data_IF_067676863828
#
_entry.id   IF_067676863828
#
_cell.length_a   1.000
_cell.length_b   1.000
_cell.length_c   1.000
_cell.angle_alpha   90.00
_cell.angle_beta   90.00
_cell.angle_gamma   90.00
#
_symmetry.space_group_name_H-M   'P 1'
#
loop_
_entity.id
_entity.type
_entity.pdbx_description
1 polymer ?
#
# COMPACT_ATOMS: atom_id res chain seq x y z
N UNK A 1 53.63 23.22 -17.82
CA UNK A 1 53.77 21.98 -17.39
C UNK A 1 54.31 21.89 -15.98
N UNK A 2 53.37 21.22 -14.82
CA UNK A 2 52.35 20.70 -15.40
C UNK A 2 52.01 20.73 -13.48
N UNK A 3 50.31 20.60 -12.95
CA UNK A 3 49.84 20.67 -12.00
C UNK A 3 49.59 19.40 -11.39
N UNK A 4 50.74 19.93 -10.02
CA UNK A 4 50.53 18.88 -8.95
C UNK A 4 49.05 18.65 -7.98
N UNK A 5 48.49 18.16 -8.39
CA UNK A 5 47.20 17.96 -7.56
C UNK A 5 47.86 16.83 -6.47
N UNK A 6 47.69 17.72 -5.00
CA UNK A 6 47.54 16.55 -3.54
C UNK A 6 46.24 15.41 -3.73
N UNK A 7 46.53 14.49 -3.72
CA UNK A 7 45.76 13.63 -3.30
C UNK A 7 44.72 13.49 -1.88
N UNK A 8 43.36 13.64 -2.58
CA UNK A 8 42.35 14.22 -1.62
C UNK A 8 42.23 12.52 -1.07
N UNK A 9 42.39 12.02 0.07
CA UNK A 9 42.62 10.96 0.99
C UNK A 9 40.97 11.41 1.01
N UNK A 10 39.86 9.92 0.47
CA UNK A 10 38.87 9.70 0.80
C UNK A 10 38.62 8.53 1.96
N UNK A 11 38.80 9.48 3.19
CA UNK A 11 37.96 8.82 4.69
C UNK A 11 37.18 9.05 4.47
N UNK A 12 35.69 8.17 4.40
CA UNK A 12 34.57 8.12 4.94
C UNK A 12 34.53 7.92 6.43
N UNK A 13 34.65 9.22 7.28
CA UNK A 13 34.80 9.34 8.53
C UNK A 13 32.96 9.38 8.43
N UNK A 14 32.61 8.06 9.35
CA UNK A 14 31.27 7.35 9.76
C UNK A 14 31.23 8.66 10.90
N UNK A 15 30.72 9.45 10.62
CA UNK A 15 30.38 10.46 11.66
C UNK A 15 28.61 10.42 11.77
N UNK A 16 28.23 9.94 12.97
CA UNK A 16 26.70 9.91 13.46
C UNK A 16 26.29 11.45 13.13
N UNK A 17 25.76 11.93 12.02
CA UNK A 17 25.06 13.38 12.09
C UNK A 17 23.39 13.01 13.04
N UNK A 18 23.83 13.94 14.14
CA UNK A 18 22.62 13.56 15.24
C UNK A 18 22.09 14.74 14.27
N UNK A 19 20.84 14.36 13.13
CA UNK A 19 19.93 15.57 13.23
C UNK A 19 19.12 15.84 14.00
N UNK A 20 19.35 16.08 15.32
CA UNK A 20 17.85 15.77 16.15
C UNK A 20 17.42 16.99 16.28
N UNK A 21 18.12 18.25 16.39
CA UNK A 21 17.53 19.59 17.45
C UNK A 21 16.87 20.57 16.41
N UNK A 22 16.70 20.17 14.75
CA UNK A 22 15.76 21.05 14.11
C UNK A 22 14.77 21.13 13.63
N UNK A 23 14.13 19.10 14.05
CA UNK A 23 12.58 19.16 13.79
C UNK A 23 11.84 19.25 14.98
N UNK A 24 12.31 19.93 16.07
CA UNK A 24 11.71 20.36 17.54
C UNK A 24 10.50 21.19 17.22
N UNK A 25 10.93 22.21 16.91
CA UNK A 25 10.16 23.94 16.20
C UNK A 25 8.84 23.64 16.04
N UNK A 26 8.21 22.39 15.17
CA UNK A 26 7.07 22.73 14.30
C UNK A 26 6.10 21.35 14.79
N UNK A 27 6.32 20.84 15.47
CA UNK A 27 5.16 19.63 16.46
C UNK A 27 4.81 19.72 17.02
N UNK A 28 2.86 20.26 16.08
CA UNK A 28 1.65 20.47 16.96
C UNK A 28 1.23 19.06 17.56
N UNK A 29 0.49 19.07 18.45
CA UNK A 29 -0.99 17.95 18.82
C UNK A 29 -1.80 18.48 18.60
N UNK A 30 -2.55 17.61 17.16
CA UNK A 30 -3.52 18.08 16.92
C UNK A 30 -4.27 16.79 16.99
N UNK A 31 -5.86 17.30 18.08
CA UNK A 31 -7.00 16.42 18.27
C UNK A 31 -7.42 15.87 16.91
N UNK A 32 -7.80 14.40 17.26
CA UNK A 32 -8.55 13.85 16.34
C UNK A 32 -10.03 14.31 15.97
N UNK A 33 -10.79 14.92 17.01
CA UNK A 33 -12.19 16.07 16.85
C UNK A 33 -11.46 17.29 15.94
N UNK A 34 -10.83 17.95 16.42
CA UNK A 34 -10.11 18.97 15.42
C UNK A 34 -9.74 18.91 13.95
N UNK A 35 -9.09 18.02 13.45
CA UNK A 35 -8.99 17.28 12.26
C UNK A 35 -10.01 16.85 11.57
N UNK A 36 -10.96 15.84 12.50
CA UNK A 36 -12.75 15.35 12.18
C UNK A 36 -13.52 16.94 11.56
N UNK A 37 -13.69 17.57 12.58
CA UNK A 37 -14.43 18.99 12.16
C UNK A 37 -13.97 19.42 11.20
N UNK A 38 -11.92 20.11 11.23
CA UNK A 38 -12.10 20.52 9.76
C UNK A 38 -12.46 19.80 8.14
N UNK A 39 -12.19 18.31 8.37
CA UNK A 39 -12.62 17.35 7.19
C UNK A 39 -14.19 17.73 6.78
N UNK A 40 -15.31 17.87 8.10
CA UNK A 40 -16.42 17.93 7.59
C UNK A 40 -16.82 19.25 7.23
N UNK A 41 -16.49 20.56 8.15
CA UNK A 41 -16.83 21.69 7.72
C UNK A 41 -16.17 22.86 7.08
N UNK A 42 -15.05 22.54 7.05
CA UNK A 42 -13.74 23.19 6.97
C UNK A 42 -13.21 24.42 7.94
N UNK A 43 -13.81 23.96 8.87
CA UNK A 43 -13.76 24.89 10.27
C UNK A 43 -12.48 24.53 10.81
N UNK A 44 -11.23 25.36 10.34
CA UNK A 44 -9.95 25.35 11.40
C UNK A 44 -10.35 25.92 12.90
N UNK A 45 -9.70 24.77 13.27
CA UNK A 45 -9.59 24.87 15.33
C UNK A 45 -8.28 25.70 15.49
N UNK A 46 -7.87 26.80 16.52
CA UNK A 46 -6.82 26.94 17.01
C UNK A 46 -5.81 26.30 16.69
N UNK A 47 -6.00 25.08 17.81
CA UNK A 47 -4.89 24.12 16.94
C UNK A 47 -4.35 23.59 15.46
N UNK A 48 -5.45 23.92 14.32
CA UNK A 48 -5.04 24.02 13.18
C UNK A 48 -4.53 24.78 12.42
N UNK A 49 -5.19 26.18 13.38
CA UNK A 49 -4.99 27.58 12.61
C UNK A 49 -3.73 27.93 12.41
N UNK A 50 -2.72 27.55 12.70
CA UNK A 50 -1.38 27.68 12.05
C UNK A 50 -0.43 26.81 10.92
N UNK A 51 -1.96 25.87 10.60
CA UNK A 51 -1.75 25.38 9.59
C UNK A 51 -2.32 25.81 8.40
N UNK A 52 -3.26 26.60 8.47
CA UNK A 52 -4.44 27.30 7.52
C UNK A 52 -3.88 27.79 6.58
N UNK A 53 -2.26 28.46 6.52
CA UNK A 53 -1.33 28.95 5.91
C UNK A 53 -0.86 27.88 4.89
N UNK A 54 -0.71 26.96 4.76
CA UNK A 54 -0.45 25.93 4.06
C UNK A 54 -1.71 25.21 3.12
N UNK A 55 -1.61 25.45 2.07
CA UNK A 55 -2.53 24.84 0.54
C UNK A 55 -2.63 23.59 0.78
N UNK A 56 -1.70 23.41 1.66
CA UNK A 56 -1.62 21.21 1.00
C UNK A 56 -2.66 20.85 2.37
N UNK A 57 -3.06 21.71 3.11
CA UNK A 57 -4.25 21.38 4.17
C UNK A 57 -5.47 21.00 3.75
N UNK A 58 -6.11 22.14 2.85
CA UNK A 58 -7.25 22.18 2.10
C UNK A 58 -7.25 20.90 0.77
N UNK A 59 -5.93 20.50 0.50
CA UNK A 59 -5.87 19.58 -0.56
C UNK A 59 -6.04 18.36 0.34
N UNK A 60 -5.69 18.03 1.51
CA UNK A 60 -5.95 16.73 2.40
C UNK A 60 -7.32 16.25 3.00
N UNK A 61 -7.71 17.97 3.32
CA UNK A 61 -9.51 17.65 4.23
C UNK A 61 -10.41 16.56 3.42
N UNK A 62 -10.20 16.38 1.41
CA UNK A 62 -11.67 15.00 1.30
C UNK A 62 -10.74 13.85 1.64
N UNK A 63 -9.75 13.71 1.50
CA UNK A 63 -9.16 12.33 1.56
C UNK A 63 -8.90 11.83 3.37
N UNK A 64 -9.57 13.12 4.03
CA UNK A 64 -9.62 12.76 5.69
C UNK A 64 -10.79 11.34 6.00
N UNK A 65 -11.91 11.78 5.57
CA UNK A 65 -13.16 11.21 5.33
C UNK A 65 -13.07 10.48 4.09
N UNK A 66 -12.65 10.14 3.45
CA UNK A 66 -12.56 9.52 2.16
C UNK A 66 -12.71 7.81 2.23
N UNK A 67 -13.15 7.08 1.94
CA UNK A 67 -13.40 6.15 2.13
C UNK A 67 -12.00 4.96 1.63
N UNK A 68 -11.40 4.76 2.16
CA UNK A 68 -10.04 3.41 1.62
C UNK A 68 -11.39 2.88 0.87
N UNK A 69 -10.50 2.68 -0.39
CA UNK A 69 -11.43 1.04 -1.29
C UNK A 69 -10.30 -0.08 -0.93
N UNK A 70 -11.42 -0.93 -0.53
CA UNK A 70 -10.68 -2.14 -0.31
C UNK A 70 -11.20 -2.97 0.76
N UNK A 71 -11.22 -4.62 0.17
CA UNK A 71 -12.15 -5.77 1.20
C UNK A 71 -11.16 -5.25 2.50
N UNK A 72 -12.09 -4.94 3.26
CA UNK A 72 -11.88 -5.27 5.05
C UNK A 72 -10.81 -6.48 5.66
N UNK A 73 -11.47 -7.30 4.95
CA UNK A 73 -11.09 -8.75 5.80
C UNK A 73 -9.58 -9.09 5.08
N UNK A 74 -8.35 -8.46 3.87
CA UNK A 74 -7.46 -7.82 3.31
C UNK A 74 -6.14 -6.85 3.81
N UNK A 75 -7.33 -6.34 4.64
CA UNK A 75 -6.22 -5.18 5.41
C UNK A 75 -5.00 -5.80 6.55
N UNK A 76 -5.73 -6.94 6.96
CA UNK A 76 -4.41 -7.22 8.40
C UNK A 76 -3.48 -7.94 7.50
N UNK A 77 -3.66 -8.91 5.81
CA UNK A 77 -2.75 -9.24 5.35
C UNK A 77 -1.71 -7.92 5.09
N UNK A 78 -2.60 -7.11 4.44
CA UNK A 78 -1.41 -5.97 3.57
C UNK A 78 -0.98 -5.15 4.55
N UNK A 79 -1.16 -4.87 5.96
CA UNK A 79 -0.67 -4.32 6.73
C UNK A 79 0.70 -4.50 7.26
N UNK A 80 0.52 -6.24 7.81
CA UNK A 80 1.74 -7.25 8.15
C UNK A 80 2.30 -7.35 6.50
N UNK A 81 2.60 -7.07 5.76
CA UNK A 81 3.25 -7.48 4.63
C UNK A 81 4.57 -6.71 4.50
N UNK A 82 5.83 -7.05 4.29
CA UNK A 82 7.31 -6.44 4.38
C UNK A 82 6.76 -4.96 3.64
N UNK A 83 6.33 -4.65 2.67
CA UNK A 83 5.60 -3.37 1.66
C UNK A 83 5.13 -2.90 3.14
N UNK A 84 4.02 -3.38 3.60
CA UNK A 84 3.20 -2.63 4.58
C UNK A 84 3.83 -2.24 5.48
N UNK A 85 4.62 -3.14 6.13
CA UNK A 85 5.56 -2.81 7.39
C UNK A 85 6.43 -1.52 7.14
N UNK A 86 6.74 -1.68 5.80
CA UNK A 86 8.10 -0.11 5.85
C UNK A 86 7.34 1.12 5.19
N UNK A 87 6.01 0.97 4.66
CA UNK A 87 5.71 2.50 4.56
C UNK A 87 4.73 2.82 5.74
N UNK A 88 4.63 1.57 6.68
CA UNK A 88 3.39 2.04 8.14
C UNK A 88 4.80 2.90 9.39
N UNK A 89 6.05 2.49 8.99
CA UNK A 89 6.95 2.74 9.68
C UNK A 89 7.45 4.11 8.92
N UNK A 90 7.66 4.37 7.70
CA UNK A 90 7.55 5.68 6.98
C UNK A 90 6.47 6.65 7.27
N UNK A 91 5.32 6.67 7.55
CA UNK A 91 4.36 7.25 7.55
C UNK A 91 4.60 7.38 9.34
N UNK A 92 4.46 6.65 10.15
CA UNK A 92 4.58 6.66 11.80
C UNK A 92 5.48 7.12 11.83
N UNK A 93 6.70 7.73 11.13
CA UNK A 93 7.85 8.70 11.61
C UNK A 93 7.40 10.07 11.72
N UNK A 94 6.16 10.10 10.67
CA UNK A 94 5.57 11.62 10.49
C UNK A 94 4.58 11.71 11.16
N UNK A 95 3.43 10.75 11.75
CA UNK A 95 2.46 10.76 12.50
C UNK A 95 3.16 9.93 14.06
N UNK A 96 3.45 10.67 14.66
CA UNK A 96 4.00 10.48 15.85
C UNK A 96 2.84 10.49 17.03
N UNK A 97 2.82 8.75 17.78
CA UNK A 97 2.27 8.77 18.72
C UNK A 97 2.09 10.32 19.77
N UNK A 98 1.56 10.49 21.56
CA UNK A 98 1.74 11.26 21.52
C UNK A 98 3.16 11.60 23.03
N UNK A 99 3.79 10.11 23.21
CA UNK A 99 4.75 10.32 24.06
C UNK A 99 5.79 10.88 22.47
N UNK A 100 5.74 10.51 21.19
CA UNK A 100 6.70 10.80 19.95
C UNK A 100 7.52 9.87 20.00
N UNK A 101 6.63 8.50 20.10
CA UNK A 101 7.13 7.13 19.73
C UNK A 101 6.38 7.56 18.23
N UNK A 102 7.20 6.25 17.28
CA UNK A 102 6.56 6.47 15.69
C UNK A 102 5.65 5.86 15.95
N UNK A 103 4.76 6.37 15.02
CA UNK A 103 3.00 5.81 15.29
C UNK A 103 2.87 4.35 14.00
N UNK A 104 3.81 3.98 13.75
CA UNK A 104 3.70 2.48 13.07
C UNK A 104 2.80 1.61 13.46
N UNK A 105 2.86 1.54 14.87
CA UNK A 105 2.26 0.32 15.94
C UNK A 105 0.44 0.97 16.03
N UNK A 106 0.35 2.50 16.38
CA UNK A 106 -1.13 2.67 16.29
C UNK A 106 -1.82 2.91 14.71
N UNK A 107 -1.05 2.84 13.29
CA UNK A 107 -1.63 3.48 11.89
C UNK A 107 -2.11 1.79 12.13
N UNK A 108 -0.72 0.35 12.20
CA UNK A 108 -0.95 -0.80 11.96
C UNK A 108 -2.91 -1.15 12.74
N UNK A 109 -2.96 -0.66 14.02
CA UNK A 109 -3.48 -1.41 14.96
C UNK A 109 -5.70 -0.23 14.51
N UNK A 110 -5.31 1.07 14.46
CA UNK A 110 -6.40 1.58 13.46
C UNK A 110 -6.62 1.01 12.61
N UNK A 111 -5.71 0.71 11.39
CA UNK A 111 -6.30 0.30 10.29
C UNK A 111 -7.19 -0.93 10.50
N UNK A 112 -6.29 -1.72 10.95
CA UNK A 112 -7.08 -3.36 11.33
C UNK A 112 -8.47 -2.77 11.77
N UNK A 113 -8.44 -2.19 13.26
CA UNK A 113 -9.65 -2.09 13.68
C UNK A 113 -11.35 -1.00 12.70
N UNK A 114 -10.07 -0.28 12.15
CA UNK A 114 -11.30 0.73 11.36
C UNK A 114 -11.85 -0.43 9.82
N UNK A 115 -11.14 -1.55 9.67
CA UNK A 115 -11.29 -1.44 8.68
C UNK A 115 -12.33 -2.82 9.55
N UNK A 116 -12.30 -3.42 10.62
CA UNK A 116 -12.82 -4.57 11.13
C UNK A 116 -14.50 -3.87 11.49
N UNK A 117 -14.78 -2.50 11.99
CA UNK A 117 -15.47 -2.12 11.95
C UNK A 117 -16.42 -1.56 10.57
N UNK A 118 -16.38 -1.48 9.44
CA UNK A 118 -16.51 -1.36 8.30
C UNK A 118 -16.71 0.13 7.69
N UNK A 119 -16.14 1.21 8.77
CA UNK A 119 -15.81 2.62 8.41
C UNK A 119 -14.14 2.76 8.07
N UNK A 120 -13.86 2.32 7.33
CA UNK A 120 -12.46 2.67 7.23
C UNK A 120 -12.01 4.22 6.18
N UNK A 121 -12.01 4.98 6.81
CA UNK A 121 -11.56 6.36 6.64
C UNK A 121 -10.48 6.56 7.35
N UNK A 122 -9.30 7.73 7.08
CA UNK A 122 -8.61 8.17 7.77
C UNK A 122 -8.48 8.51 9.32
N UNK A 123 -9.72 9.57 9.47
CA UNK A 123 -10.63 9.93 10.78
C UNK A 123 -10.72 8.58 11.41
N UNK A 124 -11.32 7.76 10.97
CA UNK A 124 -11.40 6.46 12.26
C UNK A 124 -10.22 5.82 12.36
N UNK A 125 -9.21 5.78 11.53
CA UNK A 125 -8.37 4.89 11.57
C UNK A 125 -7.50 6.01 12.68
N UNK A 126 -7.23 7.18 12.63
CA UNK A 126 -6.83 8.26 13.93
C UNK A 126 -7.53 8.09 15.35
N UNK A 127 -8.81 7.89 15.24
CA UNK A 127 -9.45 7.65 15.98
C UNK A 127 -9.51 6.21 17.26
N UNK A 128 -8.60 5.15 16.58
CA UNK A 128 -8.09 4.22 17.59
C UNK A 128 -6.30 4.28 17.50
N UNK A 129 -5.88 5.61 17.72
CA UNK A 129 -4.70 6.31 18.49
C UNK A 129 -5.34 5.97 20.09
N UNK A 130 -3.43 5.47 20.91
CA UNK A 130 -3.72 5.39 21.83
C UNK A 130 -4.86 6.66 22.93
N UNK A 131 -3.95 7.59 22.05
CA UNK A 131 -4.53 9.28 22.52
C UNK A 131 -5.66 9.86 21.72
N UNK A 132 -6.42 10.31 21.93
CA UNK A 132 -7.67 11.38 20.49
C UNK A 132 -6.17 11.90 20.35
N UNK A 133 -5.29 12.34 20.23
CA UNK A 133 -4.48 13.50 19.62
C UNK A 133 -3.31 12.65 19.10
N UNK A 134 -2.84 12.98 17.69
CA UNK A 134 -1.71 13.07 17.24
C UNK A 134 -0.43 14.11 16.68
N UNK A 135 0.53 13.71 16.50
CA UNK A 135 1.62 14.63 16.56
C UNK A 135 1.98 14.80 15.13
N UNK A 136 1.74 15.85 14.37
CA UNK A 136 2.83 15.58 13.46
C UNK A 136 3.69 17.17 13.27
N UNK A 137 4.39 17.03 12.08
CA UNK A 137 5.33 17.95 12.13
C UNK A 137 4.94 18.85 10.81
N UNK A 138 4.79 20.38 11.17
CA UNK A 138 3.80 20.95 10.18
C UNK A 138 4.25 21.18 8.54
N UNK A 139 5.91 21.09 8.45
CA UNK A 139 6.17 20.86 7.00
C UNK A 139 6.06 19.35 6.21
N UNK A 140 5.69 18.83 7.40
CA UNK A 140 6.04 17.24 6.88
C UNK A 140 4.49 16.47 7.00
N UNK A 141 3.13 17.82 6.93
CA UNK A 141 1.79 17.11 6.88
C UNK A 141 1.37 17.35 5.41
N UNK A 142 1.89 18.66 4.36
CA UNK A 142 2.43 18.86 3.15
C UNK A 142 2.91 17.93 2.73
N UNK A 143 3.86 17.00 2.66
CA UNK A 143 4.73 16.09 2.14
C UNK A 143 4.33 14.56 2.52
N UNK A 144 3.15 14.52 3.53
CA UNK A 144 2.12 13.21 3.33
C UNK A 144 0.83 13.61 2.62
N UNK A 145 0.31 14.95 2.75
CA UNK A 145 -0.36 15.10 1.12
C UNK A 145 -0.07 14.78 -0.11
N UNK A 146 0.72 15.09 -0.37
CA UNK A 146 1.39 15.23 -1.35
C UNK A 146 2.45 13.91 -1.67
N UNK A 147 2.76 12.85 -0.75
CA UNK A 147 2.82 11.63 -0.72
C UNK A 147 1.95 11.20 -1.95
N UNK A 148 1.02 10.76 -0.64
CA UNK A 148 -0.68 10.39 -0.72
C UNK A 148 -1.16 10.89 -2.12
N UNK A 149 -0.94 11.92 -2.20
CA UNK A 149 -2.00 12.48 -3.93
C UNK A 149 -0.95 11.77 -4.92
N UNK A 150 0.17 11.86 -4.84
CA UNK A 150 1.12 11.16 -6.18
C UNK A 150 0.42 10.00 -5.89
N UNK A 151 1.02 8.98 -4.86
CA UNK A 151 0.78 7.73 -4.92
C UNK A 151 -0.92 7.16 -5.47
N UNK A 152 -1.46 7.87 -5.02
CA UNK A 152 -3.39 7.62 -5.48
C UNK A 152 -2.98 7.78 -7.47
N UNK A 153 -2.08 9.01 -7.95
CA UNK A 153 -2.30 9.92 -9.32
C UNK A 153 -1.40 8.59 -10.19
N UNK A 154 -0.73 7.72 -9.57
CA UNK A 154 0.32 6.81 -10.14
C UNK A 154 -0.63 5.51 -10.36
N UNK A 155 -1.06 4.95 -9.17
CA UNK A 155 -2.13 4.32 -9.29
C UNK A 155 -2.99 4.43 -10.52
N UNK A 156 -3.76 5.46 -10.72
CA UNK A 156 -4.74 5.63 -11.50
C UNK A 156 -4.02 5.43 -13.11
N UNK A 157 -3.49 6.13 -13.21
CA UNK A 157 -2.27 6.00 -13.94
C UNK A 157 -2.00 4.71 -14.78
N UNK A 158 -1.66 3.72 -13.50
CA UNK A 158 -1.34 2.16 -14.44
C UNK A 158 -2.22 1.80 -14.61
N UNK A 159 -3.34 1.83 -13.76
CA UNK A 159 -4.95 0.94 -14.40
C UNK A 159 -5.47 1.74 -15.59
N UNK A 160 -5.54 2.87 -15.79
CA UNK A 160 -5.89 3.49 -17.11
C UNK A 160 -4.42 3.24 -18.29
N UNK A 161 -3.24 2.98 -18.06
CA UNK A 161 -2.54 2.25 -18.89
C UNK A 161 -3.07 0.57 -19.04
N UNK A 162 -3.20 -0.28 -18.25
CA UNK A 162 -3.75 -1.58 -18.41
C UNK A 162 -4.73 -1.32 -18.64
N UNK A 163 -5.79 -0.80 -18.66
CA UNK A 163 -7.34 -1.09 -19.87
C UNK A 163 -7.32 -0.44 -20.81
N UNK A 164 -6.18 0.73 -21.29
CA UNK A 164 -5.96 0.64 -22.67
C UNK A 164 -5.30 -0.36 -23.22
N UNK A 165 -4.31 -0.78 -22.88
CA UNK A 165 -3.65 -2.61 -23.48
C UNK A 165 -5.05 -3.36 -23.70
N UNK A 166 -5.75 -3.56 -22.75
CA UNK A 166 -6.49 -4.48 -22.94
C UNK A 166 -7.51 -4.29 -23.90
N UNK A 167 -7.44 -3.02 -24.38
CA UNK A 167 -8.86 -2.48 -25.00
C UNK A 167 -8.53 -2.59 -26.56
N UNK A 168 -6.79 -2.40 -26.23
CA UNK A 168 -6.22 -2.65 -28.12
C UNK A 168 -6.17 -3.81 -28.43
N UNK A 169 -5.68 -4.98 -27.26
CA UNK A 169 -5.57 -6.22 -27.73
C UNK A 169 -6.81 -6.89 -27.95
N UNK A 170 -8.10 -6.52 -27.60
CA UNK A 170 -9.31 -6.81 -27.72
C UNK A 170 -10.13 -6.31 -28.95
N UNK A 171 -9.65 -5.42 -29.76
CA UNK A 171 -9.66 -4.69 -30.74
C UNK A 171 -8.61 -5.36 -31.90
N UNK A 172 -7.45 -5.30 -32.13
CA UNK A 172 -6.64 -6.10 -32.94
C UNK A 172 -6.89 -7.66 -32.65
N UNK A 173 -7.19 -8.65 -31.23
CA UNK A 173 -7.55 -9.56 -31.50
C UNK A 173 -9.05 -9.92 -31.13
N UNK A 174 -9.91 -10.09 -31.86
CA UNK A 174 -11.24 -10.65 -31.76
C UNK A 174 -10.26 -12.15 -32.06
N UNK A 175 -10.62 -12.87 -30.93
CA UNK A 175 -10.49 -14.09 -30.66
C UNK A 175 -10.93 -15.01 -31.96
N UNK A 176 -11.05 -15.18 -32.97
CA UNK A 176 -11.84 -16.27 -33.64
C UNK A 176 -12.38 -17.34 -33.45
N UNK A 177 -13.20 -17.44 -32.05
CA UNK A 177 -13.49 -18.41 -31.05
C UNK A 177 -14.54 -19.60 -32.40
N UNK A 178 -14.72 -19.19 -33.53
CA UNK A 178 -15.52 -19.92 -34.57
C UNK A 178 -14.61 -21.22 -34.69
N UNK A 179 -12.77 -21.60 -34.32
CA UNK A 179 -12.26 -22.47 -34.42
C UNK A 179 -11.94 -23.04 -33.23
N UNK A 180 -12.86 -22.87 -31.79
CA UNK A 180 -12.85 -23.78 -31.07
C UNK A 180 -13.79 -25.45 -31.30
N UNK A 181 -13.00 -26.14 -30.69
CA UNK A 181 -13.64 -27.61 -30.84
C UNK A 181 -14.70 -27.12 -29.28
N UNK A 182 -16.03 -27.34 -30.02
CA UNK A 182 -16.65 -27.47 -28.72
C UNK A 182 -16.22 -28.66 -27.29
N UNK A 183 -16.40 -27.59 -25.86
CA UNK A 183 -16.07 -28.75 -25.49
C UNK A 183 -17.40 -28.97 -24.17
N UNK A 184 -18.71 -28.52 -25.29
CA UNK A 184 -19.82 -28.95 -24.87
C UNK A 184 -20.32 -30.32 -25.16
N UNK A 185 -19.83 -30.94 -26.07
CA UNK A 185 -20.14 -32.16 -26.64
C UNK A 185 -18.53 -32.85 -26.19
N UNK A 186 -19.13 -33.96 -25.63
CA UNK A 186 -17.97 -35.28 -25.72
C UNK A 186 -17.28 -35.49 -27.22
N UNK A 187 -15.87 -35.68 -26.41
CA UNK A 187 -15.28 -35.77 -27.96
C UNK A 187 -15.03 -37.04 -28.23
N UNK A 188 -14.40 -38.30 -29.47
CA UNK A 188 -14.41 -38.74 -29.84
C UNK A 188 -14.04 -40.13 -28.68
N UNK A 189 -15.16 -41.06 -28.59
CA UNK A 189 -15.01 -42.47 -27.59
C UNK A 189 -13.53 -42.82 -27.56
N UNK A 190 -13.07 -42.50 -26.41
CA UNK A 190 -11.74 -43.11 -26.05
C UNK A 190 -12.32 -44.90 -25.46
N UNK A 191 -11.47 -45.66 -25.91
CA UNK A 191 -11.09 -47.23 -25.42
C UNK A 191 -10.19 -47.19 -24.16
N UNK A 192 -10.77 -47.62 -23.33
CA UNK A 192 -9.59 -47.74 -22.19
C UNK A 192 -9.62 -49.08 -21.55
N UNK A 193 -8.22 -49.94 -21.27
CA UNK A 193 -7.85 -51.01 -20.74
C UNK A 193 -7.02 -50.99 -19.48
N UNK A 194 -7.53 -51.60 -18.56
CA UNK A 194 -6.58 -51.79 -17.20
C UNK A 194 -5.58 -52.68 -17.51
N UNK A 195 -4.27 -52.33 -17.29
CA UNK A 195 -2.99 -53.16 -17.75
C UNK A 195 -2.19 -53.59 -16.48
N UNK A 196 -1.77 -54.61 -16.00
CA UNK A 196 -0.70 -54.72 -14.75
C UNK A 196 0.13 -54.77 -15.42
N UNK A 197 1.24 -53.47 -15.31
CA UNK A 197 2.56 -53.67 -15.81
C UNK A 197 3.60 -53.68 -14.61
N UNK A 198 4.66 -54.79 -14.47
CA UNK A 198 5.71 -55.56 -13.91
C UNK A 198 6.63 -54.45 -13.90
N UNK A 199 7.00 -53.75 -12.97
CA UNK A 199 8.59 -52.95 -12.71
C UNK A 199 9.78 -53.56 -11.73
N UNK A 200 10.58 -54.46 -12.52
CA UNK A 200 11.34 -55.26 -12.58
C UNK A 200 12.57 -54.98 -11.55
N UNK A 201 12.73 -53.76 -12.29
CA UNK A 201 13.52 -53.01 -11.65
C UNK A 201 13.65 -52.31 -10.32
N UNK A 202 12.19 -52.07 -9.97
CA UNK A 202 11.84 -51.76 -8.62
C UNK A 202 10.69 -52.55 -7.67
N UNK A 203 10.90 -53.99 -8.32
CA UNK A 203 10.40 -55.30 -7.63
C UNK A 203 8.94 -55.27 -6.59
N UNK A 204 7.75 -54.26 -8.50
CA UNK A 204 6.69 -54.04 -7.75
C UNK A 204 6.06 -54.27 -9.31
N UNK A 205 4.24 -54.09 -8.79
CA UNK A 205 3.51 -54.38 -9.81
C UNK A 205 2.94 -53.33 -9.92
N UNK A 206 2.07 -52.66 -10.76
CA UNK A 206 1.07 -51.26 -11.33
C UNK A 206 -0.09 -51.78 -12.28
N UNK A 207 -1.00 -51.37 -11.42
CA UNK A 207 -2.43 -51.20 -12.47
C UNK A 207 -2.54 -50.00 -13.07
N UNK A 208 -2.41 -49.49 -14.54
CA UNK A 208 -2.26 -48.88 -15.44
C UNK A 208 -3.61 -48.86 -16.27
N UNK A 209 -4.10 -47.74 -16.04
CA UNK A 209 -4.93 -47.58 -17.49
C UNK A 209 -4.70 -46.88 -18.54
N UNK A 210 -4.87 -47.69 -19.37
CA UNK A 210 -4.37 -46.95 -21.39
C UNK A 210 -5.76 -46.81 -22.21
N UNK A 211 -5.56 -45.63 -22.35
CA UNK A 211 -6.34 -44.96 -23.15
C UNK A 211 -5.43 -45.13 -24.99
N UNK A 212 -6.53 -45.66 -25.45
CA UNK A 212 -6.08 -45.72 -27.00
C UNK A 212 -7.16 -44.84 -27.40
N UNK A 213 -7.12 -44.44 -29.00
CA UNK A 213 -8.16 -43.08 -29.43
C UNK A 213 -8.83 -44.49 -30.90
#
# INVERSE_FOLDING_TARGET
>A
MGLGMPAIALTLLWGSLKLRPYLNLFTQEISVTSLARFANSGVLSDELAAYGAFPQLEILRPYLTAPLYGDPAAVPQLVDSPEGKILLERLGRLILTRDRHNGHAALRQGLITAAAQGELNLIQVFRQFPDAKIRVHGPELGRIAWSIGRGLQQKQAAIARLEREFRREQSAQSPTFRSLTSLVQPGSAIAWSTWLVEDPDRGRQIWVDVYQP
#
